data_IF_458712330630
#
_entry.id   IF_458712330630
#
_cell.length_a   1.000
_cell.length_b   1.000
_cell.length_c   1.000
_cell.angle_alpha   90.00
_cell.angle_beta   90.00
_cell.angle_gamma   90.00
#
_symmetry.space_group_name_H-M   'P 1'
#
loop_
_entity.id
_entity.type
_entity.pdbx_description
1 polymer ?
#
# COMPACT_ATOMS: atom_id res chain seq x y z
N UNK A 1 16.56 5.09 2.82
CA UNK A 1 16.60 3.56 2.84
C UNK A 1 15.21 3.82 2.38
N UNK A 2 14.54 2.40 1.84
CA UNK A 2 13.17 1.41 1.29
C UNK A 2 12.44 1.21 2.07
N UNK A 3 11.37 0.83 2.92
CA UNK A 3 10.76 -0.08 3.64
C UNK A 3 9.42 -0.63 2.65
N UNK A 4 9.15 -1.56 2.57
CA UNK A 4 7.64 -2.00 1.94
C UNK A 4 6.79 -2.89 3.08
N UNK A 5 5.91 -2.56 3.71
CA UNK A 5 4.84 -3.13 4.55
C UNK A 5 3.72 -3.55 3.90
N UNK A 6 3.32 -4.97 4.22
CA UNK A 6 1.75 -5.23 3.58
C UNK A 6 1.01 -6.03 5.39
N UNK A 7 0.04 -5.72 4.80
CA UNK A 7 -0.80 -6.52 5.64
C UNK A 7 -2.20 -6.65 5.03
N UNK A 8 -2.58 -7.83 5.20
CA UNK A 8 -3.77 -9.13 4.59
C UNK A 8 -4.48 -9.27 5.48
N UNK A 9 -5.64 -9.24 5.95
CA UNK A 9 -6.74 -10.43 6.10
C UNK A 9 -7.85 -10.37 5.46
N UNK A 10 -9.09 -10.64 5.61
CA UNK A 10 -10.15 -10.81 5.34
C UNK A 10 -10.97 -9.94 5.31
N UNK A 11 -10.40 -8.11 5.35
CA UNK A 11 -11.17 -7.44 5.61
C UNK A 11 -10.12 -6.13 4.99
N UNK A 12 -9.24 -6.67 5.50
CA UNK A 12 -7.97 -5.52 5.01
C UNK A 12 -7.00 -5.72 4.36
N UNK A 13 -6.60 -4.63 3.16
CA UNK A 13 -5.24 -5.26 2.09
C UNK A 13 -4.93 -4.04 2.11
N UNK A 14 -3.28 -3.64 2.94
CA UNK A 14 -3.31 -2.54 3.34
C UNK A 14 -1.47 -2.61 3.07
N UNK A 15 -1.22 -1.49 2.50
CA UNK A 15 0.23 -1.06 2.58
C UNK A 15 0.84 0.29 2.81
N UNK A 16 2.20 0.27 3.62
CA UNK A 16 3.33 1.36 3.78
C UNK A 16 4.13 0.74 3.38
N UNK A 17 5.19 2.15 2.58
CA UNK A 17 5.89 2.40 1.93
C UNK A 17 6.53 3.61 3.03
N UNK A 18 7.62 3.10 3.41
CA UNK A 18 8.54 4.12 4.02
C UNK A 18 9.98 4.36 3.67
N UNK A 19 10.05 5.36 3.19
CA UNK A 19 11.25 6.04 2.82
C UNK A 19 11.89 6.99 3.56
N UNK A 20 13.40 6.81 4.09
CA UNK A 20 13.48 7.65 5.44
C UNK A 20 15.47 8.09 4.66
N UNK A 21 15.19 9.08 5.07
CA UNK A 21 16.84 10.09 4.40
C UNK A 21 17.31 11.02 5.45
N UNK A 22 18.40 10.61 6.25
CA UNK A 22 19.18 11.38 7.03
C UNK A 22 18.29 11.03 8.81
N UNK A 23 17.93 12.72 9.02
CA UNK A 23 17.32 12.18 10.23
C UNK A 23 15.12 12.16 9.48
N UNK A 24 14.94 12.38 8.58
CA UNK A 24 13.50 12.26 8.33
C UNK A 24 13.42 11.15 7.51
N UNK A 25 12.04 10.87 7.79
CA UNK A 25 10.73 10.02 6.61
C UNK A 25 9.73 9.99 6.62
N UNK A 26 9.65 10.03 5.12
CA UNK A 26 8.43 9.75 4.53
C UNK A 26 7.37 8.79 4.40
N UNK A 27 6.45 8.93 4.81
CA UNK A 27 5.39 7.47 4.90
C UNK A 27 4.37 7.30 3.77
N UNK A 28 4.64 7.13 3.37
CA UNK A 28 2.92 6.78 2.07
C UNK A 28 2.33 5.37 2.64
N UNK A 29 0.61 5.90 2.84
CA UNK A 29 -0.15 4.31 2.67
C UNK A 29 -0.95 4.25 2.33
N UNK A 30 -2.34 2.78 2.10
CA UNK A 30 -3.22 3.23 1.61
C UNK A 30 -3.62 1.67 1.47
N UNK A 31 -4.95 0.99 0.33
CA UNK A 31 -5.26 0.08 0.51
C UNK A 31 -4.69 -0.41 -0.91
N UNK A 32 -3.95 -1.63 -0.66
CA UNK A 32 -3.49 -2.51 -1.08
C UNK A 32 -4.37 -3.25 -2.52
N UNK A 33 -4.14 -3.01 -3.57
CA UNK A 33 -4.96 -4.27 -4.28
C UNK A 33 -6.03 -3.84 -4.60
N UNK A 34 -6.36 -2.24 -4.53
CA UNK A 34 -7.48 -2.07 -5.59
C UNK A 34 -7.30 -2.21 -7.17
N UNK A 35 -7.22 -3.13 -7.66
CA UNK A 35 -7.45 -4.34 -8.56
C UNK A 35 -8.45 -3.41 -9.34
N UNK A 36 -8.45 -2.66 -10.20
CA UNK A 36 -9.94 -1.99 -11.05
C UNK A 36 -9.67 -3.34 -12.33
N UNK A 37 -10.76 -4.44 -11.35
CA UNK A 37 -11.18 -5.29 -12.60
C UNK A 37 -11.65 -3.82 -13.68
N UNK A 38 -11.78 -3.90 -14.93
CA UNK A 38 -12.51 -3.62 -15.97
C UNK A 38 -14.32 -4.28 -15.17
N UNK A 39 -14.61 -3.66 -14.76
CA UNK A 39 -16.48 -3.77 -14.70
C UNK A 39 -16.93 -4.10 -16.48
N UNK A 40 -17.16 -4.87 -16.94
CA UNK A 40 -17.65 -5.75 -18.27
C UNK A 40 -18.81 -6.07 -18.03
N UNK A 41 -20.19 -5.08 -18.04
CA UNK A 41 -21.15 -5.76 -18.05
C UNK A 41 -21.51 -6.27 -19.32
N UNK A 42 -21.97 -7.97 -18.59
CA UNK A 42 -22.92 -8.45 -20.03
C UNK A 42 -24.03 -8.44 -20.02
#
# INVERSE_FOLDING_TARGET
MKYHLTYKDDKSDKFWNIEVSGKSFTVTYGKAGTNTKPHINF
#
